data_IF_309619469663
#
_entry.id   IF_309619469663
#
_cell.length_a   1.000
_cell.length_b   1.000
_cell.length_c   1.000
_cell.angle_alpha   90.00
_cell.angle_beta   90.00
_cell.angle_gamma   90.00
#
_symmetry.space_group_name_H-M   'P 1'
#
loop_
_entity.id
_entity.type
_entity.pdbx_description
1 polymer ?
#
# COMPACT_ATOMS: atom_id res chain seq x y z
N UNK A 1 70.51 -7.97 23.48
CA UNK A 1 68.99 -7.38 24.51
C UNK A 1 68.86 -6.00 24.68
N UNK A 2 67.94 -5.28 23.63
CA UNK A 2 66.80 -4.41 24.10
C UNK A 2 65.85 -4.07 22.79
N UNK A 3 64.83 -4.40 23.83
CA UNK A 3 63.72 -4.49 22.75
C UNK A 3 63.25 -3.14 22.79
N UNK A 4 62.92 -2.38 21.40
CA UNK A 4 62.04 -1.82 20.97
C UNK A 4 60.58 -1.72 21.32
N UNK A 5 60.02 -0.74 22.05
CA UNK A 5 58.59 -1.10 22.36
C UNK A 5 57.74 -0.58 21.25
N UNK A 6 56.82 -1.00 19.90
CA UNK A 6 55.87 -0.35 19.52
C UNK A 6 54.90 0.21 20.23
N UNK A 7 54.67 1.36 20.43
CA UNK A 7 53.02 1.49 20.76
C UNK A 7 52.31 1.99 20.01
N UNK A 8 51.29 0.97 19.61
CA UNK A 8 50.11 1.20 18.62
C UNK A 8 49.23 2.16 19.42
N UNK A 9 48.60 3.24 18.98
CA UNK A 9 47.99 4.22 18.98
C UNK A 9 46.25 3.45 18.24
N UNK A 10 45.95 2.98 18.87
CA UNK A 10 44.42 2.94 19.01
C UNK A 10 43.35 3.97 18.87
N UNK A 11 43.63 4.28 17.36
CA UNK A 11 42.11 5.26 17.37
C UNK A 11 40.98 5.22 17.15
N UNK A 12 40.22 5.31 18.60
CA UNK A 12 38.84 4.98 18.25
C UNK A 12 38.32 5.69 17.29
N UNK A 13 37.57 5.00 15.80
CA UNK A 13 36.81 5.80 15.32
C UNK A 13 35.65 5.58 15.85
N UNK A 14 34.94 7.19 16.58
CA UNK A 14 34.00 7.23 16.59
C UNK A 14 33.15 7.03 15.36
N UNK A 15 32.38 6.26 15.40
CA UNK A 15 31.46 6.30 14.07
C UNK A 15 30.55 7.25 14.66
N UNK A 16 29.59 8.30 13.56
CA UNK A 16 28.97 8.82 13.66
C UNK A 16 27.70 8.33 13.73
N UNK A 17 27.04 8.76 15.30
CA UNK A 17 25.84 8.36 16.00
C UNK A 17 24.81 8.85 14.41
N UNK A 18 24.63 7.88 13.60
CA UNK A 18 23.74 8.51 12.52
C UNK A 18 21.97 8.68 13.37
N UNK A 19 22.41 10.15 12.93
CA UNK A 19 21.16 11.06 14.08
C UNK A 19 19.76 9.87 13.15
N UNK A 20 18.85 9.60 14.21
CA UNK A 20 17.96 8.46 14.25
C UNK A 20 16.85 9.00 13.13
N UNK A 21 16.89 9.03 11.61
CA UNK A 21 15.52 9.48 10.61
C UNK A 21 14.13 10.04 11.62
N UNK A 22 13.94 11.19 11.36
CA UNK A 22 12.88 11.54 12.33
C UNK A 22 11.44 11.26 10.97
N UNK A 23 11.39 9.94 11.56
CA UNK A 23 10.48 9.36 11.05
C UNK A 23 8.80 9.28 11.92
N UNK A 24 7.44 9.92 11.27
CA UNK A 24 7.58 10.94 10.01
C UNK A 24 7.81 11.84 10.07
N UNK A 25 8.73 12.73 9.19
CA UNK A 25 8.88 13.36 9.10
C UNK A 25 8.21 14.65 8.10
N UNK A 26 7.29 15.87 8.92
CA UNK A 26 6.22 16.72 8.01
C UNK A 26 5.20 15.89 7.92
N UNK A 27 4.89 14.63 8.38
CA UNK A 27 3.60 14.11 8.34
C UNK A 27 3.52 12.21 7.37
N UNK A 28 4.49 12.79 6.75
CA UNK A 28 5.18 11.78 5.85
C UNK A 28 5.96 11.07 6.20
N UNK A 29 5.79 9.66 5.46
CA UNK A 29 6.70 8.99 5.73
C UNK A 29 7.57 8.51 4.78
N UNK A 30 9.21 8.37 5.71
CA UNK A 30 10.30 7.89 4.12
C UNK A 30 10.73 6.58 4.28
N UNK A 31 10.64 6.30 2.45
CA UNK A 31 11.02 4.78 2.82
C UNK A 31 11.77 4.28 3.73
N UNK A 32 12.80 4.74 4.32
CA UNK A 32 14.19 4.44 5.08
C UNK A 32 13.57 4.24 6.64
N UNK A 33 12.00 4.95 6.76
CA UNK A 33 11.12 4.16 7.90
C UNK A 33 11.20 2.91 8.19
N UNK A 34 10.82 2.15 6.71
CA UNK A 34 10.38 1.01 6.33
C UNK A 34 11.80 -0.11 6.63
N UNK A 35 11.42 -1.15 6.57
CA UNK A 35 12.07 -2.68 6.37
C UNK A 35 11.15 -3.34 5.60
N UNK A 36 12.26 -4.45 4.99
CA UNK A 36 11.63 -5.10 4.28
C UNK A 36 12.01 -6.69 3.90
N UNK A 37 10.83 -7.78 4.41
CA UNK A 37 12.03 -9.44 4.96
C UNK A 37 11.05 -9.71 3.81
N UNK A 38 11.40 -10.23 2.88
CA UNK A 38 11.02 -11.01 1.67
C UNK A 38 9.74 -10.17 0.88
N UNK A 39 8.51 -10.25 1.25
CA UNK A 39 7.44 -9.82 0.76
C UNK A 39 6.43 -9.23 1.72
N UNK A 40 7.09 -8.77 2.76
CA UNK A 40 6.30 -8.20 3.89
C UNK A 40 7.24 -7.21 4.09
N UNK A 41 6.63 -5.76 3.89
CA UNK A 41 6.60 -4.63 4.46
C UNK A 41 6.18 -3.71 5.75
N UNK A 42 7.43 -3.26 6.63
CA UNK A 42 6.80 -3.16 8.13
C UNK A 42 7.43 -1.71 8.66
N UNK A 43 6.66 -1.30 9.13
CA UNK A 43 7.74 -0.01 9.88
C UNK A 43 8.28 0.05 10.95
N UNK A 44 9.66 0.20 10.62
CA UNK A 44 10.70 -0.01 11.81
C UNK A 44 10.48 -0.30 13.51
N UNK A 45 10.68 -1.07 14.02
CA UNK A 45 10.10 -1.67 15.44
C UNK A 45 10.25 -0.07 16.41
N UNK A 46 11.45 0.33 16.11
CA UNK A 46 11.93 2.29 16.67
C UNK A 46 10.64 3.34 16.61
N UNK A 47 9.98 3.11 15.75
CA UNK A 47 9.02 3.83 15.41
C UNK A 47 7.33 3.87 15.31
N UNK A 48 6.95 2.38 16.27
CA UNK A 48 5.87 1.89 16.48
C UNK A 48 4.94 2.77 17.08
N UNK A 49 5.26 3.16 18.17
CA UNK A 49 5.12 4.45 18.97
C UNK A 49 4.74 5.33 17.90
N UNK A 50 5.16 5.87 17.23
CA UNK A 50 4.12 6.84 16.35
C UNK A 50 3.23 6.44 15.42
N UNK A 51 2.73 5.28 15.19
CA UNK A 51 1.66 5.42 14.36
C UNK A 51 0.26 5.66 15.15
N UNK A 52 -0.76 6.67 14.63
CA UNK A 52 -1.91 7.24 14.82
C UNK A 52 -2.94 5.85 14.94
N UNK A 53 -3.26 5.20 15.31
CA UNK A 53 -4.53 3.51 15.14
C UNK A 53 -5.42 4.41 15.51
N UNK A 54 -6.33 3.87 14.23
CA UNK A 54 -7.58 3.80 14.38
C UNK A 54 -8.42 2.83 15.35
N UNK A 55 -9.77 2.70 15.74
CA UNK A 55 -10.50 1.94 16.38
C UNK A 55 -10.02 0.37 16.15
N UNK A 56 -10.08 0.00 14.58
CA UNK A 56 -9.71 -1.03 14.51
C UNK A 56 -8.34 -1.04 14.28
N UNK A 57 -7.16 -0.84 15.12
CA UNK A 57 -5.99 -0.60 15.43
C UNK A 57 -5.20 -1.00 14.04
N UNK A 58 -5.56 -0.01 12.91
CA UNK A 58 -4.53 0.13 11.25
C UNK A 58 -4.17 1.69 11.77
N UNK A 59 -3.17 2.32 11.14
CA UNK A 59 -2.80 3.12 11.47
C UNK A 59 -2.59 3.49 9.54
N UNK A 60 -3.03 4.44 8.81
CA UNK A 60 -3.23 5.19 7.70
C UNK A 60 -1.74 5.80 7.55
N UNK A 61 -0.69 5.78 6.46
CA UNK A 61 0.31 6.46 6.49
C UNK A 61 0.88 7.03 4.70
N UNK A 62 1.49 8.05 4.66
CA UNK A 62 2.02 8.19 3.44
C UNK A 62 3.29 7.78 3.61
N UNK A 63 4.26 6.92 2.31
CA UNK A 63 5.29 6.52 2.17
C UNK A 63 5.52 8.04 0.94
N UNK A 64 6.25 8.39 0.74
CA UNK A 64 7.18 9.65 0.41
C UNK A 64 7.53 9.89 -1.23
N UNK A 65 8.59 8.47 -1.12
CA UNK A 65 9.35 8.11 -2.18
C UNK A 65 9.36 6.78 -2.54
N UNK A 66 8.58 5.80 -3.33
CA UNK A 66 7.14 6.59 -4.57
C UNK A 66 5.92 6.94 -3.39
N UNK A 67 5.38 8.26 -3.59
CA UNK A 67 4.06 8.15 -3.13
C UNK A 67 3.32 7.07 -2.99
N UNK A 68 3.06 6.50 -2.19
CA UNK A 68 1.87 5.60 -1.86
C UNK A 68 1.78 5.57 -0.64
N UNK A 69 -0.13 5.45 -0.35
CA UNK A 69 -1.02 5.43 0.59
C UNK A 69 -1.19 4.17 1.19
N UNK A 70 -0.70 3.57 2.48
CA UNK A 70 -0.68 2.44 3.21
C UNK A 70 -1.32 2.36 4.23
N UNK A 71 -2.21 1.39 4.22
CA UNK A 71 -2.37 1.04 5.76
C UNK A 71 -1.70 -0.03 6.29
N UNK A 72 -1.21 0.52 7.50
CA UNK A 72 -0.32 -0.46 8.58
C UNK A 72 -1.41 -1.01 9.76
N UNK A 73 -1.02 -2.35 10.23
CA UNK A 73 -1.40 -3.02 12.10
C UNK A 73 -0.27 -2.42 13.07
N UNK A 74 -1.02 -3.16 13.99
CA UNK A 74 -0.36 -2.59 15.39
C UNK A 74 0.99 -3.11 15.59
N UNK A 75 1.59 -4.14 14.21
CA UNK A 75 3.08 -4.41 14.12
C UNK A 75 3.50 -4.13 13.35
N UNK A 76 2.89 -2.50 12.69
CA UNK A 76 3.71 -1.98 11.51
C UNK A 76 3.71 -2.53 10.45
N UNK A 77 2.88 -3.79 10.24
CA UNK A 77 2.91 -4.34 8.65
C UNK A 77 2.03 -3.46 8.27
N UNK A 78 2.30 -3.56 6.72
CA UNK A 78 1.69 -3.01 5.71
C UNK A 78 0.73 -4.07 5.36
N UNK A 79 -0.60 -3.94 5.64
CA UNK A 79 -1.58 -4.66 5.49
C UNK A 79 -2.55 -4.42 3.99
N UNK A 80 -2.21 -3.19 3.70
CA UNK A 80 -2.83 -2.79 2.51
C UNK A 80 -2.27 -1.68 1.91
N UNK A 81 -1.28 -1.98 0.41
CA UNK A 81 -0.10 -1.34 0.09
C UNK A 81 -0.94 -0.51 -1.01
N UNK A 82 -0.54 0.64 -1.58
CA UNK A 82 -1.10 1.11 -3.14
C UNK A 82 -2.55 1.36 -2.87
N UNK A 83 -2.85 1.65 -1.57
CA UNK A 83 -4.18 2.67 -1.52
C UNK A 83 -4.99 3.49 -2.48
N UNK A 84 -5.83 3.19 -3.60
CA UNK A 84 -6.43 4.39 -4.48
C UNK A 84 -7.13 5.40 -3.76
N UNK A 85 -6.15 6.86 -3.96
CA UNK A 85 -7.28 7.68 -3.38
C UNK A 85 -7.05 8.62 -4.49
N UNK A 86 -7.59 8.60 -5.79
CA UNK A 86 -7.77 9.56 -6.49
C UNK A 86 -9.05 9.65 -7.16
N UNK A 87 -9.84 11.00 -6.04
CA UNK A 87 -11.32 11.39 -6.49
C UNK A 87 -12.32 10.70 -6.03
N UNK A 88 -13.29 11.40 -6.21
CA UNK A 88 -14.45 10.99 -5.45
C UNK A 88 -15.13 9.68 -5.13
N UNK A 89 -14.43 8.32 -6.24
CA UNK A 89 -14.64 7.26 -5.97
C UNK A 89 -14.23 6.31 -5.28
N UNK A 90 -12.54 6.77 -4.52
CA UNK A 90 -11.87 6.38 -3.96
C UNK A 90 -11.38 6.40 -2.38
N UNK A 91 -10.72 5.77 -1.81
CA UNK A 91 -10.71 6.70 -0.10
C UNK A 91 -10.45 7.88 -0.23
N UNK A 92 -10.91 8.52 0.63
CA UNK A 92 -11.93 7.93 2.00
C UNK A 92 -13.14 7.44 1.11
N UNK A 93 -14.06 7.95 0.30
CA UNK A 93 -15.26 8.46 -0.31
C UNK A 93 -15.76 6.99 -1.28
N UNK A 94 -15.23 6.00 -1.05
CA UNK A 94 -15.53 4.93 -1.19
C UNK A 94 -16.83 4.38 -1.70
N UNK A 95 -17.69 4.33 -2.73
CA UNK A 95 -19.24 4.12 -2.33
C UNK A 95 -18.76 2.45 -1.47
N UNK A 96 -20.31 2.54 -1.08
CA UNK A 96 -20.18 1.24 -0.03
C UNK A 96 -19.32 0.84 0.89
N UNK A 97 -18.60 1.43 1.53
CA UNK A 97 -16.61 1.79 2.00
C UNK A 97 -16.04 0.69 1.65
N UNK A 98 -16.10 0.61 0.01
CA UNK A 98 -15.01 -0.63 -0.53
C UNK A 98 -13.96 0.37 -1.75
N UNK A 99 -12.82 0.57 -1.11
CA UNK A 99 -11.72 0.87 -1.91
C UNK A 99 -10.75 0.24 -2.85
N UNK A 100 -10.35 0.74 -4.17
CA UNK A 100 -9.26 -0.56 -4.42
C UNK A 100 -8.04 -0.26 -3.84
N UNK A 101 -7.19 -1.08 -3.79
CA UNK A 101 -5.89 -1.40 -3.80
C UNK A 101 -4.84 -1.91 -4.85
N UNK A 102 -3.21 -1.96 -4.93
CA UNK A 102 -2.66 -3.07 -5.82
C UNK A 102 -1.66 -3.08 -4.70
N UNK A 103 -1.10 -4.37 -4.87
CA UNK A 103 -0.23 -5.05 -4.32
C UNK A 103 1.26 -6.22 -5.35
N UNK A 104 1.80 -5.63 -5.70
CA UNK A 104 2.76 -6.42 -6.60
C UNK A 104 1.81 -6.56 -8.07
N UNK A 105 1.40 -5.28 -8.44
CA UNK A 105 0.96 -5.16 -9.85
C UNK A 105 -0.64 -5.50 -10.20
N UNK A 106 -0.89 -6.14 -9.14
CA UNK A 106 -2.07 -6.75 -8.85
C UNK A 106 -2.60 -6.17 -8.27
N UNK A 107 -4.43 -5.46 -8.55
CA UNK A 107 -5.39 -5.05 -8.03
C UNK A 107 -6.28 -5.68 -7.08
N UNK A 108 -7.18 -5.45 -5.94
CA UNK A 108 -8.09 -6.01 -5.21
C UNK A 108 -8.77 -5.09 -4.57
N UNK A 109 -9.64 -5.63 -3.68
CA UNK A 109 -10.26 -4.51 -2.81
C UNK A 109 -10.40 -4.69 -1.27
N UNK A 110 -10.39 -3.53 -0.56
CA UNK A 110 -10.15 -4.15 1.07
C UNK A 110 -11.72 -2.43 1.36
N UNK A 111 -11.88 -3.41 2.87
CA UNK A 111 -13.09 -2.10 3.56
C UNK A 111 -12.58 -0.48 4.13
N UNK A 112 -12.69 0.28 3.84
CA UNK A 112 -12.03 1.63 4.00
C UNK A 112 -11.77 1.74 5.55
N UNK A 113 -13.29 1.67 6.22
CA UNK A 113 -13.45 1.97 8.24
C UNK A 113 -12.38 0.82 8.69
N UNK A 114 -11.87 -0.28 7.67
CA UNK A 114 -11.64 -1.30 8.81
C UNK A 114 -9.76 -1.76 7.88
N UNK A 115 -9.56 -1.20 7.18
CA UNK A 115 -9.01 -2.50 6.03
C UNK A 115 -8.69 -3.55 5.82
N UNK A 116 -9.50 -4.31 6.39
CA UNK A 116 -9.55 -5.43 6.18
C UNK A 116 -10.05 -5.56 3.94
N UNK A 117 -8.90 -6.48 3.53
CA UNK A 117 -8.86 -6.85 2.22
C UNK A 117 -10.31 -7.86 2.26
N UNK A 118 -11.16 -7.52 1.15
CA UNK A 118 -12.55 -8.42 0.74
C UNK A 118 -12.52 -9.16 -0.57
N UNK A 119 -11.50 -8.95 -1.56
CA UNK A 119 -10.86 -9.46 -2.50
C UNK A 119 -9.85 -9.14 -2.71
N UNK A 120 -9.18 -10.54 -2.89
CA UNK A 120 -7.27 -10.46 -2.89
C UNK A 120 -6.87 -9.62 -4.17
N UNK A 121 -6.03 -9.64 -4.11
CA UNK A 121 -4.75 -8.37 -5.43
C UNK A 121 -4.18 -9.60 -5.93
N UNK A 122 -5.39 -10.14 -7.26
CA UNK A 122 -5.07 -11.39 -8.19
C UNK A 122 -5.50 -10.80 -9.37
N UNK A 123 -5.94 -9.32 -9.43
CA UNK A 123 -6.67 -8.72 -10.87
C UNK A 123 -5.95 -7.78 -11.31
N UNK A 124 -5.76 -8.16 -12.83
CA UNK A 124 -4.84 -6.70 -13.61
C UNK A 124 -5.57 -5.54 -13.70
N UNK A 125 -6.52 -5.33 -13.23
CA UNK A 125 -7.26 -3.76 -13.73
C UNK A 125 -8.73 -4.25 -12.60
N UNK A 126 -9.01 -2.79 -11.74
CA UNK A 126 -9.94 -2.95 -11.15
C UNK A 126 -10.91 -1.66 -11.20
N UNK A 127 -11.99 -1.55 -11.58
CA UNK A 127 -12.65 -0.38 -11.46
C UNK A 127 -13.37 0.10 -10.40
N UNK A 128 -13.42 1.52 -9.74
CA UNK A 128 -14.01 1.84 -8.13
C UNK A 128 -15.41 1.04 -8.69
N UNK A 129 -15.91 1.01 -7.02
CA UNK A 129 -16.83 0.74 -6.98
C UNK A 129 -18.10 2.21 -7.28
N UNK A 130 -19.44 1.06 -8.41
CA UNK A 130 -20.72 1.83 -8.84
C UNK A 130 -21.58 1.46 -8.97
N UNK A 131 -22.50 2.05 -8.07
CA UNK A 131 -23.64 1.54 -8.52
C UNK A 131 -24.07 -0.02 -7.32
N UNK A 132 -23.18 -0.25 -7.01
CA UNK A 132 -23.68 -1.13 -5.46
C UNK A 132 -22.60 -2.45 -6.17
N UNK A 133 -21.81 -2.34 -6.96
CA UNK A 133 -20.73 -3.92 -7.84
C UNK A 133 -19.45 -2.90 -8.01
N UNK A 134 -18.47 -3.53 -8.02
CA UNK A 134 -17.26 -3.69 -8.43
C UNK A 134 -17.11 -4.27 -10.01
N UNK A 135 -15.83 -3.93 -10.81
CA UNK A 135 -15.85 -4.05 -11.84
C UNK A 135 -14.10 -5.10 -11.72
N UNK A 136 -13.45 -6.09 -11.60
CA UNK A 136 -12.08 -6.65 -11.88
C UNK A 136 -11.96 -7.41 -13.03
N UNK A 137 -10.70 -7.40 -13.96
CA UNK A 137 -9.99 -8.34 -14.90
C UNK A 137 -9.35 -8.84 -14.50
N UNK A 138 -9.22 -10.25 -15.55
CA UNK A 138 -8.09 -10.77 -15.68
C UNK A 138 -7.16 -11.05 -16.96
N UNK A 139 -6.32 -10.94 -17.70
CA UNK A 139 -5.61 -10.98 -18.90
C UNK A 139 -5.90 -9.69 -19.48
N UNK A 140 -6.54 -8.86 -19.23
CA UNK A 140 -7.07 -7.75 -19.53
C UNK A 140 -6.14 -6.18 -19.01
N UNK A 141 -6.93 -5.11 -19.43
CA UNK A 141 -5.72 -3.57 -19.42
C UNK A 141 -7.59 -2.25 -19.39
N UNK A 142 -7.03 -1.52 -18.48
CA UNK A 142 -8.15 -1.11 -17.87
C UNK A 142 -8.13 0.48 -18.92
N UNK A 143 -8.80 0.81 -20.07
CA UNK A 143 -9.21 1.67 -20.73
C UNK A 143 -9.74 2.87 -20.32
N UNK A 144 -9.44 3.75 -20.74
CA UNK A 144 -9.97 5.20 -20.29
C UNK A 144 -10.74 5.72 -21.61
N UNK A 145 -12.22 6.10 -21.46
CA UNK A 145 -12.94 6.47 -22.33
C UNK A 145 -13.41 7.63 -22.80
N UNK A 146 -12.98 8.61 -21.92
CA UNK A 146 -12.77 9.92 -21.58
C UNK A 146 -11.12 10.33 -21.83
N UNK A 147 -10.55 11.85 -21.74
CA UNK A 147 -9.65 12.25 -21.52
C UNK A 147 -8.88 12.17 -19.84
N UNK A 148 -7.99 12.52 -19.20
CA UNK A 148 -7.86 12.08 -17.90
C UNK A 148 -8.52 11.17 -16.96
N UNK A 149 -8.96 10.05 -18.54
CA UNK A 149 -9.60 8.90 -17.52
C UNK A 149 -10.51 9.32 -15.86
N UNK A 150 -11.49 10.08 -16.47
CA UNK A 150 -12.64 10.38 -15.34
C UNK A 150 -13.55 9.07 -15.84
N UNK A 151 -13.53 8.50 -16.72
CA UNK A 151 -14.24 7.28 -17.09
C UNK A 151 -13.30 6.26 -17.68
N UNK A 152 -13.55 5.30 -17.50
CA UNK A 152 -12.88 3.97 -18.12
C UNK A 152 -13.84 2.45 -18.34
N UNK A 153 -13.23 1.61 -18.86
CA UNK A 153 -13.32 0.15 -18.98
C UNK A 153 -12.63 -0.72 -18.75
N UNK A 154 -12.91 -1.93 -19.26
CA UNK A 154 -12.40 -3.45 -19.30
C UNK A 154 -12.13 -3.60 -20.34
N UNK A 155 -11.01 -4.09 -21.04
CA UNK A 155 -10.89 -4.34 -22.42
C UNK A 155 -10.01 -5.56 -22.19
N UNK A 156 -10.16 -6.91 -23.34
CA UNK A 156 -9.76 -7.88 -23.07
C UNK A 156 -9.99 -8.77 -21.80
N UNK A 157 -9.69 -10.27 -22.00
CA UNK A 157 -9.53 -11.24 -21.18
C UNK A 157 -10.65 -11.62 -19.94
N UNK A 158 -10.79 -12.06 -18.92
CA UNK A 158 -12.10 -12.10 -18.64
C UNK A 158 -12.51 -11.15 -17.21
N UNK A 159 -14.03 -11.00 -17.36
CA UNK A 159 -14.29 -9.92 -16.25
C UNK A 159 -14.92 -10.66 -15.08
N UNK A 160 -14.61 -10.38 -14.10
CA UNK A 160 -15.66 -10.35 -12.25
C UNK A 160 -16.66 -9.42 -12.50
N UNK A 161 -17.36 -9.61 -11.58
CA UNK A 161 -17.90 -8.21 -10.21
C UNK A 161 -18.52 -8.78 -9.26
N UNK A 162 -18.35 -8.05 -8.47
CA UNK A 162 -18.13 -8.37 -7.03
C UNK A 162 -19.37 -7.30 -6.06
N UNK A 163 -19.70 -8.01 -5.37
CA UNK A 163 -20.83 -7.33 -4.14
C UNK A 163 -19.83 -6.08 -3.29
N UNK A 164 -20.37 -5.55 -2.29
CA UNK A 164 -19.53 -4.57 -1.30
C UNK A 164 -18.92 -5.83 0.01
N UNK A 165 -19.21 -6.98 -0.07
CA UNK A 165 -18.62 -7.65 0.44
C UNK A 165 -17.78 -8.66 0.33
N UNK A 166 -17.37 -8.37 -1.25
CA UNK A 166 -16.58 -9.17 -1.61
C UNK A 166 -16.80 -10.96 -2.44
N UNK A 167 -18.49 -10.86 -2.77
CA UNK A 167 -18.85 -11.87 -2.89
C UNK A 167 -18.97 -12.25 -4.39
N UNK A 168 -18.51 -12.94 -5.43
CA UNK A 168 -18.70 -12.74 -7.00
C UNK A 168 -19.86 -12.93 -7.20
N UNK A 169 -20.37 -11.62 -8.00
CA UNK A 169 -22.03 -11.97 -8.56
C UNK A 169 -21.60 -12.60 -9.48
N UNK A 170 -21.36 -12.48 -10.79
CA UNK A 170 -21.24 -12.90 -12.45
C UNK A 170 -19.56 -12.82 -12.78
N UNK A 171 -19.10 -13.62 -13.81
CA UNK A 171 -18.43 -13.45 -14.53
C UNK A 171 -18.95 -12.99 -15.93
N UNK A 172 -17.92 -12.29 -16.54
CA UNK A 172 -18.18 -11.28 -18.01
C UNK A 172 -17.00 -11.75 -18.90
N UNK A 173 -17.21 -11.33 -20.32
CA UNK A 173 -16.44 -11.24 -21.52
C UNK A 173 -16.21 -9.59 -21.25
N UNK A 174 -15.16 -8.98 -20.97
CA UNK A 174 -14.83 -7.65 -21.10
C UNK A 174 -14.73 -7.00 -22.90
N UNK A 175 -15.46 -5.97 -23.61
CA UNK A 175 -14.97 -5.90 -25.18
C UNK A 175 -13.40 -6.24 -25.57
N UNK A 176 -13.34 -6.66 -26.52
CA UNK A 176 -11.74 -6.34 -27.37
C UNK A 176 -11.58 -5.15 -27.78
#
# INVERSE_FOLDING_TARGET
>A
MRAFLLACLLALIASPALAADPCPQGGDWSASCLETAGKVRQVKRQYLDRLELNKSGMALIVIEAPRELVAVNRRGVVVVPGIAHTGDFDFPDAEQGVGRFTAQGKCGYFRAGSFRIVVPPVYDACLAFRNGEAQACQDCVRRCTVPECQDSRLVGGKGFVFNAKGALLRKFTPPE
#
